data_IF_432182473287
#
_entry.id   IF_432182473287
#
_cell.length_a   1.000
_cell.length_b   1.000
_cell.length_c   1.000
_cell.angle_alpha   90.00
_cell.angle_beta   90.00
_cell.angle_gamma   90.00
#
_symmetry.space_group_name_H-M   'P 1'
#
loop_
_entity.id
_entity.type
_entity.pdbx_description
1 polymer ?
#
# COMPACT_ATOMS: atom_id res chain seq x y z
N UNK A 1 9.51 -8.85 -3.44
CA UNK A 1 8.33 -9.64 -4.28
C UNK A 1 6.97 -8.84 -4.39
N UNK A 2 6.68 -7.85 -3.59
CA UNK A 2 5.49 -6.91 -3.92
C UNK A 2 5.32 -6.21 -5.65
N UNK A 3 6.83 -5.83 -5.78
CA UNK A 3 6.94 -5.80 -7.61
C UNK A 3 6.62 -6.60 -8.76
N UNK A 4 7.28 -8.19 -8.22
CA UNK A 4 7.21 -8.51 -9.39
C UNK A 4 5.56 -9.45 -9.36
N UNK A 5 4.74 -9.29 -8.25
CA UNK A 5 3.35 -9.71 -8.47
C UNK A 5 2.63 -8.83 -9.14
N UNK A 6 2.66 -7.13 -8.70
CA UNK A 6 1.98 -6.04 -9.29
C UNK A 6 2.19 -6.20 -10.59
N UNK A 7 3.78 -5.96 -11.28
CA UNK A 7 4.01 -6.44 -12.46
C UNK A 7 3.64 -7.14 -13.26
N UNK A 8 3.44 -8.33 -13.00
CA UNK A 8 2.53 -9.59 -13.19
C UNK A 8 1.25 -9.15 -13.56
N UNK A 9 0.28 -8.92 -12.34
CA UNK A 9 -1.17 -8.39 -12.40
C UNK A 9 -1.73 -7.18 -13.56
N UNK A 10 -0.48 -6.02 -13.56
CA UNK A 10 -0.96 -5.30 -14.16
C UNK A 10 -0.19 -4.53 -15.16
N UNK A 11 -0.59 -4.59 -16.12
CA UNK A 11 -0.04 -4.11 -17.09
C UNK A 11 0.67 -2.96 -17.15
N UNK A 12 0.58 -1.88 -16.87
CA UNK A 12 1.03 -0.24 -15.64
C UNK A 12 1.13 -0.11 -14.68
N UNK A 13 2.43 -0.23 -13.88
CA UNK A 13 2.60 0.11 -12.50
C UNK A 13 3.29 1.88 -12.57
N UNK A 14 2.83 2.37 -11.79
CA UNK A 14 3.76 3.77 -11.46
C UNK A 14 4.41 3.96 -10.22
N UNK A 15 5.19 4.81 -9.43
CA UNK A 15 5.73 5.25 -8.52
C UNK A 15 5.09 6.50 -8.45
N UNK A 16 4.67 7.06 -6.75
CA UNK A 16 4.33 8.07 -6.94
C UNK A 16 4.84 9.22 -6.06
N UNK A 17 5.09 10.31 -6.16
CA UNK A 17 5.86 10.61 -5.58
C UNK A 17 5.99 12.05 -5.43
N UNK A 18 5.52 13.14 -4.37
CA UNK A 18 5.35 14.17 -3.37
C UNK A 18 6.31 14.78 -2.58
N UNK A 19 5.88 15.56 -2.01
CA UNK A 19 6.55 15.62 -0.54
C UNK A 19 6.39 14.23 0.48
N UNK A 20 5.50 13.27 -0.10
CA UNK A 20 5.53 11.96 0.34
C UNK A 20 5.85 11.06 -0.53
N UNK A 21 5.65 9.52 -0.54
CA UNK A 21 5.93 8.52 -1.93
C UNK A 21 4.95 7.43 -0.96
N UNK A 22 4.23 7.11 -2.56
CA UNK A 22 3.40 5.74 -2.53
C UNK A 22 4.39 4.93 -2.96
N UNK A 23 4.62 3.84 -2.80
CA UNK A 23 5.93 2.66 -3.25
C UNK A 23 4.92 2.15 -4.91
N UNK A 24 3.91 2.24 -4.52
CA UNK A 24 3.06 1.75 -6.14
C UNK A 24 1.57 2.20 -6.28
N UNK A 25 1.27 2.52 -7.74
CA UNK A 25 -0.03 2.93 -8.02
C UNK A 25 -0.42 2.20 -9.28
N UNK A 26 -1.21 1.26 -9.10
CA UNK A 26 -1.84 0.41 -10.59
C UNK A 26 -3.45 0.16 -10.12
N UNK A 27 -4.25 0.10 -11.34
CA UNK A 27 -5.71 -0.16 -11.34
C UNK A 27 -6.38 0.63 -10.10
N UNK A 28 -6.02 2.10 -10.44
CA UNK A 28 -6.95 3.27 -9.18
C UNK A 28 -6.84 2.80 -7.95
N UNK A 29 -5.37 1.67 -7.51
CA UNK A 29 -4.94 1.74 -6.20
C UNK A 29 -3.90 2.16 -5.75
N UNK A 30 -3.91 2.69 -4.57
CA UNK A 30 -2.42 3.13 -4.15
C UNK A 30 -1.83 1.54 -3.15
N UNK A 31 -0.73 1.35 -3.31
CA UNK A 31 -0.07 -0.06 -2.53
C UNK A 31 1.15 0.65 -1.68
N UNK A 32 1.12 0.30 -0.76
CA UNK A 32 2.14 1.11 0.51
C UNK A 32 2.85 -0.44 0.86
N UNK A 33 3.85 -0.69 1.13
CA UNK A 33 4.73 -2.19 1.61
C UNK A 33 5.48 -1.20 2.77
N UNK A 34 5.04 -1.88 3.72
CA UNK A 34 6.01 -2.17 5.15
C UNK A 34 5.85 -2.95 5.62
N UNK A 35 7.08 -4.21 5.80
CA UNK A 35 7.43 -5.31 6.63
C UNK A 35 6.37 -5.27 7.68
N UNK A 36 6.77 -4.25 8.92
CA UNK A 36 6.22 -3.86 10.33
C UNK A 36 5.50 -2.59 10.46
N UNK A 37 4.33 -2.84 11.11
CA UNK A 37 3.93 -2.06 11.32
C UNK A 37 3.10 -2.03 12.91
N UNK A 38 3.82 -2.61 14.06
CA UNK A 38 3.53 -2.65 15.78
C UNK A 38 4.45 -1.25 15.68
N UNK A 39 5.41 -0.74 15.01
CA UNK A 39 6.23 0.68 15.52
C UNK A 39 5.54 1.82 15.03
N UNK A 40 4.63 2.38 16.10
CA UNK A 40 3.41 3.77 15.86
C UNK A 40 3.89 4.54 15.04
N UNK A 41 5.22 5.21 15.05
CA UNK A 41 5.71 6.09 14.20
C UNK A 41 6.00 5.64 12.72
N UNK A 42 6.46 4.39 12.25
CA UNK A 42 6.49 3.60 11.09
C UNK A 42 4.83 3.51 10.57
N UNK A 43 4.36 2.74 11.64
CA UNK A 43 2.24 2.66 11.00
C UNK A 43 1.90 4.53 11.06
N UNK A 44 1.73 5.39 11.71
CA UNK A 44 2.06 6.76 10.95
C UNK A 44 2.53 7.56 9.61
N UNK A 45 3.67 7.16 9.78
CA UNK A 45 4.23 7.49 8.39
C UNK A 45 3.78 6.91 7.14
N UNK A 46 3.69 5.27 7.33
CA UNK A 46 2.84 4.78 5.82
C UNK A 46 1.51 5.25 5.91
N UNK A 47 0.40 5.57 6.93
CA UNK A 47 -0.67 5.90 6.97
C UNK A 47 -0.48 7.18 5.85
N UNK A 48 0.24 8.10 6.72
CA UNK A 48 0.19 9.45 6.19
C UNK A 48 0.37 9.92 4.60
N UNK A 49 1.49 8.78 4.33
CA UNK A 49 1.37 8.71 2.74
C UNK A 49 0.62 8.36 1.68
N UNK A 50 0.09 7.50 2.38
CA UNK A 50 -1.34 6.89 1.55
C UNK A 50 -2.73 8.32 1.86
N UNK A 51 -2.60 8.85 2.88
CA UNK A 51 -3.62 9.82 3.24
C UNK A 51 -3.32 11.01 2.30
N UNK A 52 -1.96 11.49 1.77
CA UNK A 52 -1.53 12.51 1.21
C UNK A 52 -2.00 12.62 -0.38
N UNK A 53 -2.18 10.83 -0.96
CA UNK A 53 -2.46 11.07 -2.28
C UNK A 53 -4.34 10.18 -2.45
N UNK A 54 -4.76 10.30 -1.20
CA UNK A 54 -6.25 10.09 -1.05
C UNK A 54 -6.93 10.60 -1.94
N UNK A 55 -8.24 10.13 -2.41
CA UNK A 55 -8.66 10.95 -3.83
C UNK A 55 -10.05 9.91 -3.87
N UNK A 56 -10.94 10.35 -3.92
CA UNK A 56 -12.55 9.81 -4.14
C UNK A 56 -12.42 8.74 -5.26
N UNK A 57 -13.05 7.42 -5.01
CA UNK A 57 -13.12 6.30 -5.83
C UNK A 57 -11.99 5.39 -5.73
N UNK A 58 -11.02 5.63 -5.41
CA UNK A 58 -9.77 5.20 -5.18
C UNK A 58 -9.71 4.20 -3.73
N UNK A 59 -8.65 2.72 -4.50
CA UNK A 59 -8.47 1.89 -3.14
C UNK A 59 -6.98 2.14 -2.78
N UNK A 60 -7.21 1.84 -1.17
CA UNK A 60 -5.46 1.64 -0.54
C UNK A 60 -5.71 0.58 0.24
N UNK A 61 -4.68 0.00 -0.22
CA UNK A 61 -3.75 -1.11 0.16
C UNK A 61 -2.47 -0.86 0.85
N UNK A 62 -1.83 -1.45 2.13
CA UNK A 62 -0.73 -1.71 2.82
C UNK A 62 -0.69 -3.11 3.07
N UNK A 63 0.57 -3.43 2.34
CA UNK A 63 1.28 -4.36 2.49
C UNK A 63 2.17 -4.67 3.70
N UNK A 64 1.71 -5.67 4.28
CA UNK A 64 2.46 -5.96 5.72
C UNK A 64 2.91 -7.69 4.94
N UNK A 65 4.13 -8.05 5.99
CA UNK A 65 4.29 -9.26 6.14
C UNK A 65 3.91 -10.17 6.55
N UNK A 66 2.71 -9.96 7.91
CA UNK A 66 1.59 -10.91 8.47
C UNK A 66 0.96 -10.53 9.28
N UNK A 67 0.53 -9.16 8.67
CA UNK A 67 -0.44 -8.46 9.76
C UNK A 67 -1.64 -8.48 8.25
N UNK A 68 -3.16 -8.20 8.59
CA UNK A 68 -4.54 -8.49 8.46
C UNK A 68 -5.18 -7.52 9.20
N UNK A 69 -5.58 -6.13 8.39
CA UNK A 69 -6.34 -5.48 9.21
C UNK A 69 -6.98 -4.14 8.38
N UNK A 70 -8.45 -3.27 8.71
CA UNK A 70 -8.35 -2.30 8.18
C UNK A 70 -8.69 -1.04 8.75
N UNK A 71 -8.28 0.14 8.41
CA UNK A 71 -7.45 1.09 9.15
C UNK A 71 -8.22 2.88 8.11
N UNK A 72 -9.35 2.54 9.00
CA UNK A 72 -10.23 3.45 8.04
C UNK A 72 -10.90 2.97 6.73
N UNK A 73 -10.27 2.97 5.75
CA UNK A 73 -10.82 2.61 4.08
C UNK A 73 -9.69 2.71 3.75
N UNK A 74 -8.20 2.21 4.53
CA UNK A 74 -7.07 1.33 4.43
C UNK A 74 -7.33 0.04 4.62
N UNK A 75 -7.06 -0.99 3.64
CA UNK A 75 -6.99 -2.35 3.50
C UNK A 75 -5.79 -2.96 4.21
N UNK A 76 -5.34 -2.96 5.03
CA UNK A 76 -3.91 -3.75 5.49
C UNK A 76 -3.97 -5.55 5.36
N UNK A 77 -3.19 -5.80 4.49
CA UNK A 77 -2.98 -7.02 4.00
C UNK A 77 -1.64 -7.82 4.42
N UNK A 78 -1.41 -8.99 4.80
CA UNK A 78 -0.47 -9.73 5.09
C UNK A 78 0.32 -10.05 3.20
N UNK A 79 1.18 -10.05 3.08
CA UNK A 79 2.31 -10.59 2.11
C UNK A 79 1.54 -11.94 1.47
N UNK A 80 1.58 -13.19 2.37
CA UNK A 80 0.78 -14.58 1.58
C UNK A 80 -0.36 -13.82 1.61
N UNK A 81 -1.67 -13.36 1.94
CA UNK A 81 -2.33 -12.88 1.71
C UNK A 81 -2.61 -11.71 0.34
N UNK A 82 -2.21 -11.30 0.22
CA UNK A 82 -2.20 -10.69 -1.39
C UNK A 82 -1.10 -11.23 -2.28
N UNK A 83 -0.57 -12.28 -1.94
CA UNK A 83 0.25 -13.32 -2.85
C UNK A 83 -0.88 -14.50 -3.67
N UNK A 84 -1.78 -14.73 -3.37
CA UNK A 84 -2.59 -15.32 -3.25
C UNK A 84 -3.68 -14.93 -4.47
#
# INVERSE_FOLDING_TARGET
>A
MVFNLLNQRYDSLYYLKDILEIDFYADNTLYQVSYNIDDSKTKKREISAIENFKKVGKKYKLITYNENDIIGDIEVVSFDEFAI
#
